data_IF_243150411957
#
_entry.id   IF_243150411957
#
_cell.length_a   1.000
_cell.length_b   1.000
_cell.length_c   1.000
_cell.angle_alpha   90.00
_cell.angle_beta   90.00
_cell.angle_gamma   90.00
#
_symmetry.space_group_name_H-M   'P 1'
#
loop_
_entity.id
_entity.type
_entity.pdbx_description
1 polymer ?
#
# COMPACT_ATOMS: atom_id res chain seq x y z
N UNK A 1 24.77 -12.27 9.76
CA UNK A 1 24.82 -11.31 8.80
C UNK A 1 24.91 -12.37 6.90
N UNK A 2 23.40 -13.03 6.61
CA UNK A 2 23.62 -13.66 5.59
C UNK A 2 23.26 -13.11 4.53
N UNK A 3 23.13 -11.80 4.40
CA UNK A 3 22.40 -10.99 2.69
C UNK A 3 23.18 -9.70 2.87
N UNK A 4 24.01 -8.96 4.20
CA UNK A 4 24.30 -7.70 4.07
C UNK A 4 23.52 -6.63 4.09
N UNK A 5 21.85 -6.72 4.28
CA UNK A 5 20.82 -6.11 3.97
C UNK A 5 21.23 -4.62 5.04
N UNK A 6 21.17 -3.39 4.53
CA UNK A 6 20.92 -2.24 5.59
C UNK A 6 19.56 -2.33 6.22
N UNK A 7 19.47 -1.78 7.50
CA UNK A 7 18.13 -1.47 8.32
C UNK A 7 18.07 -0.09 7.99
N UNK A 8 17.02 -0.15 7.49
CA UNK A 8 15.68 1.55 7.07
C UNK A 8 15.41 1.98 8.19
N UNK A 9 14.80 1.03 8.70
CA UNK A 9 14.06 1.56 9.93
C UNK A 9 13.41 0.27 10.90
N UNK A 10 12.26 0.60 11.58
CA UNK A 10 11.77 -0.47 12.72
C UNK A 10 10.51 0.72 12.99
N UNK A 11 9.33 -0.48 12.26
CA UNK A 11 8.19 0.21 12.50
C UNK A 11 7.36 -0.75 13.75
N UNK A 12 7.12 -0.48 14.91
CA UNK A 12 6.16 -0.72 16.14
C UNK A 12 5.20 -1.37 15.68
N UNK A 13 4.93 -2.84 16.46
CA UNK A 13 3.66 -3.41 15.88
C UNK A 13 2.39 -2.14 16.33
N UNK A 14 1.56 -2.50 15.59
CA UNK A 14 0.60 -1.36 15.62
C UNK A 14 -0.46 -2.28 16.12
N UNK A 15 -1.07 -2.52 17.93
CA UNK A 15 -1.18 -3.24 19.08
C UNK A 15 -2.66 -2.62 18.72
N UNK A 16 -3.32 -3.76 19.15
CA UNK A 16 -4.81 -3.53 19.85
C UNK A 16 -5.06 -2.40 20.82
N UNK A 17 -5.76 -1.64 20.10
CA UNK A 17 -6.61 -0.73 21.36
C UNK A 17 -7.31 -1.84 22.22
N UNK A 18 -6.73 -2.02 23.22
CA UNK A 18 -7.64 -2.35 24.76
C UNK A 18 -8.42 -1.20 24.66
N UNK A 19 -9.85 -1.33 23.98
CA UNK A 19 -10.91 -0.88 24.70
C UNK A 19 -10.87 -0.63 25.99
N UNK A 20 -10.51 0.43 27.26
CA UNK A 20 -10.80 -0.04 28.56
C UNK A 20 -12.31 -0.41 28.70
N UNK A 21 -12.59 -0.64 29.40
CA UNK A 21 -14.25 -1.53 30.11
C UNK A 21 -15.07 -0.40 30.32
N UNK A 22 -14.65 0.64 30.36
CA UNK A 22 -15.18 2.00 30.34
C UNK A 22 -16.05 2.18 29.17
N UNK A 23 -16.01 2.03 28.31
CA UNK A 23 -16.36 2.09 26.61
C UNK A 23 -17.85 1.17 26.25
N UNK A 24 -18.10 0.06 26.81
CA UNK A 24 -19.02 -0.70 26.96
C UNK A 24 -19.93 -0.22 27.65
N UNK A 25 -20.41 0.62 27.71
CA UNK A 25 -21.63 1.44 28.16
C UNK A 25 -22.29 2.16 27.04
N UNK A 26 -20.72 2.98 26.28
CA UNK A 26 -21.84 3.45 25.39
C UNK A 26 -22.39 2.72 23.71
N UNK A 27 -22.32 1.24 24.15
CA UNK A 27 -22.93 0.71 22.97
C UNK A 27 -24.19 1.21 21.86
N UNK A 28 -23.85 2.62 21.33
CA UNK A 28 -24.62 2.74 20.22
C UNK A 28 -24.19 3.38 19.04
N UNK A 29 -23.17 3.12 18.65
CA UNK A 29 -22.53 2.61 17.63
C UNK A 29 -22.22 1.65 16.87
N UNK A 30 -22.87 1.14 15.63
CA UNK A 30 -23.16 0.43 14.53
C UNK A 30 -22.22 -0.94 14.62
N UNK A 31 -22.71 -1.66 15.33
CA UNK A 31 -22.39 -3.45 15.28
C UNK A 31 -22.13 -3.64 13.94
N UNK A 32 -22.80 -3.35 12.79
CA UNK A 32 -22.79 -3.68 11.21
C UNK A 32 -21.49 -3.91 10.79
N UNK A 33 -20.16 -3.00 11.14
CA UNK A 33 -19.03 -3.13 10.57
C UNK A 33 -17.96 -4.46 10.60
N UNK A 34 -18.57 -4.82 12.41
CA UNK A 34 -17.63 -6.06 12.84
C UNK A 34 -17.53 -7.10 12.22
N UNK A 35 -17.56 -7.82 10.95
CA UNK A 35 -17.54 -9.12 10.67
C UNK A 35 -16.24 -8.99 9.94
N UNK A 36 -15.31 -9.82 10.62
CA UNK A 36 -14.55 -10.83 9.83
C UNK A 36 -13.08 -9.84 9.29
N UNK A 37 -12.12 -9.63 10.27
CA UNK A 37 -10.92 -9.43 9.21
C UNK A 37 -9.86 -8.33 9.91
N UNK A 38 -8.61 -8.31 10.20
CA UNK A 38 -7.72 -7.57 11.31
C UNK A 38 -7.66 -6.51 10.21
N UNK A 39 -8.60 -5.46 10.65
CA UNK A 39 -8.52 -4.11 10.16
C UNK A 39 -7.38 -3.50 9.88
N UNK A 40 -6.95 -3.31 8.49
CA UNK A 40 -5.69 -2.49 8.25
C UNK A 40 -5.65 -1.37 8.76
N UNK A 41 -4.76 -1.28 9.43
CA UNK A 41 -5.03 0.16 10.16
C UNK A 41 -3.96 1.19 8.90
N UNK A 42 -4.74 2.09 8.98
CA UNK A 42 -4.42 3.40 8.03
C UNK A 42 -3.87 4.38 9.09
N UNK A 43 -2.69 3.89 10.08
CA UNK A 43 -2.53 4.67 11.09
C UNK A 43 -2.13 6.31 10.79
N UNK A 44 -1.04 6.23 10.11
CA UNK A 44 -0.25 7.45 9.47
C UNK A 44 -1.61 8.56 8.99
N UNK A 45 -2.66 8.08 8.77
CA UNK A 45 -4.29 8.69 8.57
C UNK A 45 -4.92 8.98 9.72
N UNK A 46 -5.02 7.96 10.43
CA UNK A 46 -6.45 7.52 11.45
C UNK A 46 -5.34 8.06 12.89
N UNK A 47 -4.41 8.45 13.26
CA UNK A 47 -3.28 8.81 14.36
C UNK A 47 -2.12 9.55 13.78
N UNK A 48 -2.26 10.70 12.79
CA UNK A 48 -0.71 11.08 12.59
C UNK A 48 0.22 11.34 13.62
N UNK A 49 -0.25 11.30 14.40
CA UNK A 49 1.21 12.08 15.58
C UNK A 49 1.11 10.58 16.62
N UNK A 50 1.07 9.51 16.41
CA UNK A 50 1.43 8.47 17.34
C UNK A 50 2.55 8.26 16.72
N UNK A 51 3.57 7.42 17.58
CA UNK A 51 4.80 6.85 17.71
C UNK A 51 4.94 5.86 16.77
N UNK A 52 3.97 5.08 16.07
CA UNK A 52 4.12 4.44 15.04
C UNK A 52 3.76 5.01 13.50
N UNK A 53 3.19 6.57 13.92
CA UNK A 53 3.24 7.00 12.25
C UNK A 53 4.43 8.17 12.62
N UNK A 54 4.94 8.41 13.13
CA UNK A 54 6.52 8.91 13.22
C UNK A 54 7.74 7.92 12.77
N UNK A 55 7.54 6.28 12.74
CA UNK A 55 8.15 5.46 12.58
C UNK A 55 8.43 5.05 11.29
N UNK A 56 6.80 5.82 10.58
CA UNK A 56 6.84 5.36 8.77
C UNK A 56 7.66 6.66 7.97
N UNK A 57 7.32 7.56 9.02
CA UNK A 57 7.65 9.08 8.43
C UNK A 57 9.36 8.96 8.48
N UNK A 58 9.71 8.47 9.74
CA UNK A 58 11.26 8.12 9.61
C UNK A 58 11.96 7.22 8.62
N UNK A 59 10.82 6.22 8.27
CA UNK A 59 11.20 4.91 7.08
C UNK A 59 11.25 6.11 5.69
N UNK A 60 10.35 6.71 6.06
CA UNK A 60 10.73 7.48 4.29
C UNK A 60 11.77 8.63 4.14
N UNK A 61 12.02 9.23 5.11
CA UNK A 61 13.21 10.20 4.93
C UNK A 61 14.22 9.29 5.13
N UNK A 62 14.42 8.25 5.71
CA UNK A 62 15.78 7.05 5.67
C UNK A 62 15.83 6.81 3.96
N UNK A 63 14.43 6.36 3.22
CA UNK A 63 14.16 6.16 1.86
C UNK A 63 14.65 6.81 1.09
N UNK A 64 14.95 8.00 1.14
CA UNK A 64 14.78 9.71 0.72
C UNK A 64 16.37 10.14 0.60
N UNK A 65 17.23 9.39 1.70
CA UNK A 65 18.26 9.73 1.80
C UNK A 65 19.37 8.71 1.52
N UNK A 66 18.93 7.47 1.34
CA UNK A 66 19.86 6.17 1.24
C UNK A 66 20.00 5.90 -0.08
N UNK A 67 19.76 6.80 -1.09
CA UNK A 67 20.69 6.79 -2.59
C UNK A 67 21.14 8.62 -2.81
N UNK A 68 22.45 8.87 -2.61
CA UNK A 68 23.16 9.39 -3.04
C UNK A 68 23.07 10.26 -4.46
N UNK A 69 22.84 9.48 -4.76
CA UNK A 69 23.03 9.84 -6.82
C UNK A 69 21.70 10.37 -7.80
N UNK A 70 21.03 9.41 -7.01
CA UNK A 70 19.29 9.27 -7.68
C UNK A 70 18.32 9.58 -6.69
N UNK A 71 17.51 10.12 -7.20
CA UNK A 71 15.71 10.14 -6.42
C UNK A 71 15.69 9.13 -6.35
N UNK A 72 15.02 8.38 -5.19
CA UNK A 72 14.08 7.02 -5.03
C UNK A 72 12.83 7.27 -5.63
N UNK A 73 12.37 6.66 -6.79
CA UNK A 73 10.75 7.54 -7.47
C UNK A 73 10.20 5.75 -7.61
N UNK A 74 10.51 4.68 -7.64
CA UNK A 74 10.01 3.25 -6.94
C UNK A 74 10.36 3.06 -5.97
N UNK A 75 9.72 2.12 -5.21
CA UNK A 75 9.79 1.39 -3.94
C UNK A 75 9.10 -0.16 -4.46
N UNK A 76 9.57 -1.14 -4.11
CA UNK A 76 8.87 -2.32 -3.83
C UNK A 76 8.81 -2.94 -2.39
N UNK A 77 7.85 -3.09 -2.17
CA UNK A 77 7.66 -3.80 -0.56
C UNK A 77 6.97 -5.40 -0.95
N UNK A 78 8.05 -6.27 -0.29
CA UNK A 78 7.50 -7.59 -0.54
C UNK A 78 8.12 -7.83 0.60
N UNK A 79 7.95 -9.31 1.40
CA UNK A 79 7.59 -10.37 2.18
C UNK A 79 8.09 -11.52 2.47
N UNK A 80 8.76 -12.62 3.34
CA UNK A 80 9.07 -13.50 3.20
C UNK A 80 7.64 -14.71 2.82
N UNK A 81 7.22 -13.49 4.15
CA UNK A 81 5.55 -14.91 4.25
C UNK A 81 4.55 -13.99 4.01
N UNK A 82 2.78 -14.85 3.83
CA UNK A 82 1.53 -13.94 3.82
C UNK A 82 1.54 -13.82 5.28
N UNK A 83 0.87 -12.56 5.43
CA UNK A 83 0.48 -11.81 6.75
C UNK A 83 1.64 -11.29 7.40
N UNK A 84 2.76 -10.69 6.86
CA UNK A 84 3.37 -9.96 7.41
C UNK A 84 3.82 -8.38 7.29
N UNK A 85 2.32 -8.07 6.86
CA UNK A 85 2.12 -6.86 6.67
C UNK A 85 2.47 -5.64 5.99
N UNK A 86 2.53 -6.53 5.25
CA UNK A 86 3.40 -5.72 3.16
C UNK A 86 2.25 -4.57 3.37
N UNK A 87 0.70 -5.05 3.41
CA UNK A 87 -0.15 -4.22 2.36
C UNK A 87 0.02 -3.00 3.70
N UNK A 88 0.17 -3.24 4.68
CA UNK A 88 -0.40 -2.17 5.92
C UNK A 88 1.14 -1.11 5.58
N UNK A 89 2.26 -1.94 5.32
CA UNK A 89 3.49 -0.83 5.45
C UNK A 89 3.66 0.08 4.31
N UNK A 90 2.98 -0.73 3.05
CA UNK A 90 3.18 0.25 2.09
C UNK A 90 2.34 1.29 1.99
N UNK A 91 0.73 0.97 2.33
CA UNK A 91 -0.65 1.55 2.44
C UNK A 91 0.11 3.21 3.30
N UNK A 92 0.51 2.77 4.77
CA UNK A 92 1.21 3.70 5.42
C UNK A 92 2.12 4.89 5.04
N UNK A 93 3.16 3.75 4.50
CA UNK A 93 4.25 4.74 3.44
C UNK A 93 3.57 5.41 2.37
N UNK A 94 3.26 4.79 1.80
CA UNK A 94 2.43 5.83 0.55
C UNK A 94 1.77 7.21 1.17
N UNK A 95 1.16 6.75 2.29
CA UNK A 95 0.31 8.05 2.73
C UNK A 95 1.43 9.06 3.28
N UNK A 96 2.78 8.74 3.90
CA UNK A 96 3.64 9.39 4.90
C UNK A 96 4.18 10.49 3.30
N UNK A 97 4.23 9.47 1.94
CA UNK A 97 4.88 10.31 0.87
C UNK A 97 3.48 11.21 0.24
N UNK A 98 2.40 11.34 -0.07
CA UNK A 98 1.63 11.88 0.15
C UNK A 98 1.48 12.98 0.81
N UNK A 99 1.34 13.10 2.16
CA UNK A 99 1.46 14.45 2.82
C UNK A 99 2.64 15.09 3.03
N UNK A 100 3.94 14.35 2.06
CA UNK A 100 4.49 15.26 1.75
C UNK A 100 4.21 16.60 0.81
N UNK A 101 3.41 16.21 0.08
CA UNK A 101 2.92 17.06 -1.12
C UNK A 101 3.79 16.33 -2.24
N UNK A 102 4.22 15.05 -2.11
CA UNK A 102 4.53 14.29 -3.54
C UNK A 102 3.37 13.84 -4.03
N UNK A 103 3.18 13.97 -5.17
CA UNK A 103 2.49 13.10 -5.91
C UNK A 103 2.85 11.13 -6.21
N UNK A 104 1.83 10.61 -5.34
CA UNK A 104 2.58 9.19 -5.23
C UNK A 104 0.81 7.96 -6.00
N UNK A 105 1.54 6.98 -6.50
CA UNK A 105 0.96 5.97 -6.62
C UNK A 105 1.53 4.98 -6.15
N UNK A 106 0.13 4.51 -5.49
CA UNK A 106 0.05 2.69 -4.66
C UNK A 106 -0.39 1.91 -5.81
N UNK A 107 0.85 0.97 -6.66
CA UNK A 107 -0.19 0.02 -6.95
C UNK A 107 0.16 -1.77 -6.68
N UNK A 108 -1.41 -1.91 -6.29
CA UNK A 108 -1.56 -3.30 -5.61
C UNK A 108 -1.29 -4.29 -6.82
N UNK A 109 0.09 -5.09 -6.36
CA UNK A 109 0.72 -6.22 -7.17
C UNK A 109 0.64 -7.70 -6.95
N UNK A 110 -0.08 -8.17 -5.52
CA UNK A 110 -0.58 -8.90 -4.80
C UNK A 110 -1.88 -9.53 -5.62
N UNK A 111 -1.56 -9.76 -6.80
CA UNK A 111 -2.13 -10.79 -7.82
C UNK A 111 -3.00 -12.14 -6.95
N UNK A 112 -2.22 -12.69 -6.09
CA UNK A 112 -2.86 -13.70 -4.92
C UNK A 112 -3.86 -13.75 -4.33
N UNK A 113 -3.68 -12.63 -3.30
CA UNK A 113 -4.73 -12.39 -1.76
C UNK A 113 -4.63 -10.81 -1.98
N UNK A 114 -4.97 -10.27 -3.32
CA UNK A 114 -5.05 -8.65 -3.17
C UNK A 114 -5.81 -7.88 -2.02
N UNK A 115 -5.52 -6.60 -1.52
CA UNK A 115 -6.20 -6.42 -0.62
C UNK A 115 -6.58 -4.83 -0.63
N UNK A 116 -5.72 -4.05 -1.16
CA UNK A 116 -5.50 -2.63 -1.28
C UNK A 116 -7.05 -2.26 -1.72
N UNK A 117 -7.52 -2.35 -2.60
CA UNK A 117 -9.15 -2.14 -2.72
C UNK A 117 -9.51 -1.69 -1.52
N UNK A 118 -9.56 -3.01 -0.64
CA UNK A 118 -10.50 -2.68 0.87
C UNK A 118 -9.73 -1.88 1.89
N UNK A 119 -8.78 -1.64 2.02
CA UNK A 119 -7.49 -0.81 2.74
C UNK A 119 -8.16 0.60 2.51
N UNK A 120 -8.69 0.72 1.18
CA UNK A 120 -9.18 2.45 0.48
C UNK A 120 -10.38 2.52 0.29
N UNK A 121 -11.07 1.34 -0.02
CA UNK A 121 -12.28 1.52 0.16
C UNK A 121 -12.80 1.67 -1.62
N UNK A 122 -11.88 0.74 -2.30
CA UNK A 122 -11.94 0.63 -3.88
C UNK A 122 -13.07 -0.52 -4.58
N UNK A 123 -13.26 0.02 -5.75
CA UNK A 123 -13.93 -1.10 -6.26
C UNK A 123 -12.45 -2.02 -6.87
N UNK A 124 -12.12 -3.42 -6.80
CA UNK A 124 -11.22 -3.71 -6.86
C UNK A 124 -10.90 -3.81 -8.64
N UNK A 125 -12.11 -3.73 -9.90
CA UNK A 125 -11.91 -3.92 -10.81
C UNK A 125 -12.10 -2.36 -11.51
N UNK A 126 -11.71 -1.78 -12.64
CA UNK A 126 -10.54 -2.72 -12.95
C UNK A 126 -9.17 -2.03 -12.37
N UNK A 127 -7.99 -3.15 -12.86
CA UNK A 127 -6.24 -2.90 -12.13
C UNK A 127 -5.63 -3.67 -12.74
N UNK A 128 -4.87 -3.70 -12.27
CA UNK A 128 -3.45 -4.14 -12.56
C UNK A 128 -3.43 -5.12 -13.95
N UNK A 129 -4.34 -6.48 -13.30
CA UNK A 129 -4.79 -7.28 -14.16
C UNK A 129 -5.51 -7.02 -15.36
N UNK A 130 -6.13 -6.20 -15.58
CA UNK A 130 -6.40 -5.54 -16.85
C UNK A 130 -6.00 -5.41 -17.59
N UNK A 131 -4.92 -4.41 -17.73
CA UNK A 131 -3.63 -4.17 -18.42
C UNK A 131 -2.70 -5.25 -18.94
N UNK A 132 -2.36 -5.96 -17.62
CA UNK A 132 -1.59 -7.07 -18.13
C UNK A 132 -2.32 -8.33 -18.57
N UNK A 133 -3.53 -8.68 -18.90
CA UNK A 133 -3.73 -9.61 -20.22
C UNK A 133 -4.21 -8.69 -20.81
N UNK A 134 -4.23 -7.42 -21.56
CA UNK A 134 -4.28 -6.67 -22.43
C UNK A 134 -5.87 -6.19 -22.61
N UNK A 135 -6.53 -6.50 -22.07
CA UNK A 135 -7.91 -5.59 -21.91
C UNK A 135 -8.16 -4.03 -22.64
N UNK A 136 -7.13 -3.31 -21.58
CA UNK A 136 -6.95 -2.60 -21.79
C UNK A 136 -5.20 -2.04 -22.27
N UNK A 137 -4.78 -0.61 -22.91
CA UNK A 137 -3.21 -0.71 -23.22
C UNK A 137 -3.15 0.89 -22.60
N UNK A 138 -4.08 1.34 -21.74
CA UNK A 138 -4.32 2.53 -21.20
C UNK A 138 -4.39 2.11 -19.69
N UNK A 139 -3.17 2.61 -19.22
CA UNK A 139 -3.11 2.00 -17.25
C UNK A 139 -3.55 3.40 -16.80
N UNK A 140 -4.07 4.86 -17.47
CA UNK A 140 -4.54 5.56 -16.74
C UNK A 140 -5.85 5.55 -16.32
N UNK A 141 -6.19 4.62 -17.61
CA UNK A 141 -8.21 4.13 -16.35
C UNK A 141 -8.02 3.61 -15.79
N UNK A 142 -6.85 3.03 -15.39
CA UNK A 142 -7.18 2.21 -14.13
C UNK A 142 -6.60 3.12 -12.78
N UNK A 143 -6.27 4.55 -12.66
CA UNK A 143 -5.91 5.45 -11.65
C UNK A 143 -7.25 5.72 -10.92
N UNK A 144 -7.21 4.97 -10.02
CA UNK A 144 -8.37 5.42 -9.18
C UNK A 144 -7.60 6.83 -7.75
N UNK A 145 -8.43 7.87 -7.96
CA UNK A 145 -8.18 9.02 -6.57
C UNK A 145 -8.87 8.27 -5.26
N UNK A 146 -8.52 8.56 -3.82
CA UNK A 146 -8.90 7.97 -3.08
C UNK A 146 -9.27 9.53 -1.78
N UNK A 147 -9.63 9.71 -0.92
CA UNK A 147 -9.50 10.68 0.24
C UNK A 147 -8.47 10.93 0.75
N UNK A 148 -7.23 10.50 -0.02
CA UNK A 148 -6.04 11.13 0.33
C UNK A 148 -5.45 12.29 -0.49
N UNK A 149 -5.63 13.36 -0.65
CA UNK A 149 -4.42 14.42 -1.43
C UNK A 149 -3.52 13.91 -1.67
N UNK A 150 -2.81 13.98 -3.07
CA UNK A 150 -1.49 13.54 -3.87
C UNK A 150 -1.49 11.84 -3.55
N UNK A 151 -2.47 11.18 -3.28
CA UNK A 151 -2.65 9.86 -3.40
C UNK A 151 -3.25 9.48 -4.80
N UNK A 152 -2.81 8.55 -5.22
CA UNK A 152 -3.63 7.88 -6.45
C UNK A 152 -3.29 6.38 -5.97
N UNK A 153 -4.34 5.63 -6.27
CA UNK A 153 -4.25 3.82 -6.22
C UNK A 153 -4.64 2.83 -7.60
N UNK A 154 -4.01 2.31 -8.46
CA UNK A 154 -4.19 1.11 -9.01
C UNK A 154 -4.01 -0.40 -8.38
N UNK A 155 -5.36 -0.50 -8.59
CA UNK A 155 -6.10 -1.89 -7.86
C UNK A 155 -5.31 -3.43 -8.87
N UNK A 156 -5.75 -4.23 -7.65
CA UNK A 156 -4.72 -5.51 -8.36
C UNK A 156 -5.92 -5.57 -9.81
N UNK A 157 -7.08 -5.62 -10.31
CA UNK A 157 -8.08 -6.19 -10.64
C UNK A 157 -8.59 -7.85 -10.66
N UNK A 158 -9.26 -8.22 -11.13
CA UNK A 158 -9.55 -9.68 -11.34
C UNK A 158 -7.88 -10.51 -10.67
N UNK A 159 -8.26 -11.65 -10.04
CA UNK A 159 -7.24 -12.53 -9.30
C UNK A 159 -6.98 -13.63 -10.43
N UNK A 160 -6.52 -13.72 -11.36
CA UNK A 160 -5.84 -14.45 -12.58
C UNK A 160 -5.25 -16.34 -12.10
N UNK A 161 -5.41 -16.68 -12.79
CA UNK A 161 -4.88 -18.47 -12.54
C UNK A 161 -3.22 -18.12 -12.28
N UNK A 162 -2.55 -17.50 -13.36
CA UNK A 162 -1.08 -17.06 -13.59
C UNK A 162 -0.48 -15.95 -13.06
N UNK A 163 -0.76 -15.75 -11.35
CA UNK A 163 -0.04 -14.33 -11.23
C UNK A 163 1.62 -14.08 -11.52
N UNK A 164 2.22 -15.15 -11.55
CA UNK A 164 3.57 -14.94 -11.63
C UNK A 164 3.73 -14.92 -13.11
N UNK A 165 3.63 -15.43 -14.09
CA UNK A 165 3.90 -15.35 -15.57
C UNK A 165 3.22 -13.83 -15.58
N UNK A 166 2.20 -13.40 -15.32
CA UNK A 166 1.88 -11.89 -15.63
C UNK A 166 2.45 -10.90 -15.00
N UNK A 167 2.95 -11.13 -13.57
CA UNK A 167 4.31 -10.09 -13.60
C UNK A 167 5.73 -10.29 -14.04
N UNK A 168 5.95 -11.44 -14.51
CA UNK A 168 6.87 -11.28 -15.16
C UNK A 168 6.86 -11.61 -16.97
N UNK A 169 5.73 -10.53 -17.16
CA UNK A 169 5.55 -10.47 -18.86
C UNK A 169 6.04 -9.05 -18.78
N UNK A 170 6.65 -9.03 -20.79
CA UNK A 170 6.86 -7.71 -21.10
C UNK A 170 5.80 -6.73 -20.93
N UNK A 171 4.48 -6.96 -20.62
CA UNK A 171 3.43 -5.97 -20.83
C UNK A 171 4.06 -5.45 -19.05
N UNK A 172 4.04 -6.08 -18.31
CA UNK A 172 4.46 -6.12 -16.86
C UNK A 172 6.04 -5.15 -16.85
N UNK A 173 6.66 -5.07 -17.04
CA UNK A 173 7.85 -4.46 -17.54
C UNK A 173 7.46 -3.17 -18.62
N UNK A 174 6.62 -3.12 -19.57
CA UNK A 174 6.42 -2.23 -19.87
C UNK A 174 5.24 -0.73 -18.99
N UNK A 175 4.23 -1.62 -18.22
CA UNK A 175 3.52 -0.85 -17.08
C UNK A 175 4.46 0.13 -16.12
N UNK A 176 5.57 -0.70 -15.78
CA UNK A 176 6.55 0.24 -14.99
C UNK A 176 7.52 1.15 -15.25
N UNK A 177 8.04 0.76 -16.75
CA UNK A 177 8.10 2.01 -17.40
C UNK A 177 7.86 3.10 -17.68
N UNK A 178 6.00 2.97 -17.73
CA UNK A 178 5.19 4.16 -18.04
C UNK A 178 4.77 4.86 -17.04
N UNK A 179 4.91 4.14 -16.04
CA UNK A 179 4.56 4.62 -14.57
C UNK A 179 5.97 5.64 -13.94
N UNK A 180 7.09 5.04 -13.79
CA UNK A 180 8.14 5.65 -14.01
C UNK A 180 8.34 6.72 -14.65
N UNK A 181 8.02 6.97 -15.57
CA UNK A 181 8.03 8.37 -16.38
C UNK A 181 7.01 9.25 -16.02
N UNK A 182 5.56 9.04 -15.43
CA UNK A 182 4.82 9.70 -14.95
C UNK A 182 4.45 10.12 -13.91
N UNK A 183 4.96 9.55 -12.97
CA UNK A 183 4.98 9.32 -11.52
C UNK A 183 6.38 9.88 -10.58
#
# INVERSE_FOLDING_TARGET
>A
EKYNLGLLGIIPSIGEVKTHKLLNFLKLVDEKKMQGGVRRRLITRENPKSPVSESYRSLRTNMLYSSSEKEVRSILVSSAGPGEGKTTTVANLAITYANLGKRTLLVDTDLRRPVVHKVFDLEREPGVTNYLSGQTSDYQSLVKKCEIDNLSIITSGIIPPNPSELLGSKRMMNLVKQLENDW
#
